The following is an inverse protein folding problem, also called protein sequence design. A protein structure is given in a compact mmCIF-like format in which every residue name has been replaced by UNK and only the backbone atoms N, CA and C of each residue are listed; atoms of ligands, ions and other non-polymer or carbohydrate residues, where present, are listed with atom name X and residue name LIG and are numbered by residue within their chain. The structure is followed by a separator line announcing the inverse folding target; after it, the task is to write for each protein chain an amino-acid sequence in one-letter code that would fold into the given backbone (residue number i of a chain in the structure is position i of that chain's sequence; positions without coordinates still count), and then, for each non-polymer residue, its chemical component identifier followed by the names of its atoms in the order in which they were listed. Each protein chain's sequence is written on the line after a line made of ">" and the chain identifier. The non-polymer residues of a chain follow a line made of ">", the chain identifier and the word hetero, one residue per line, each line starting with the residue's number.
data_IF_814205487657
#
_entry.id   IF_814205487657
#
_cell.length_a   1.000
_cell.length_b   1.000
_cell.length_c   1.000
_cell.angle_alpha   90.00
_cell.angle_beta   90.00
_cell.angle_gamma   90.00
#
_symmetry.space_group_name_H-M   'P 1'
#
loop_
_entity.id
_entity.type
_entity.pdbx_description
1 polymer ?
#
# COMPACT_ATOMS: atom_id res chain seq x y z
N UNK A 1 -1.22 26.10 -2.34
CA UNK A 1 -2.34 25.38 -2.74
C UNK A 1 -3.55 25.32 -1.68
N UNK A 2 -4.75 25.88 -1.56
CA UNK A 2 -5.39 25.57 -0.29
C UNK A 2 -6.74 24.44 -0.96
N UNK A 3 -6.38 23.59 0.06
CA UNK A 3 -7.54 22.47 -0.06
C UNK A 3 -8.55 22.48 0.81
N UNK A 4 -9.74 22.22 0.54
CA UNK A 4 -11.12 22.19 1.31
C UNK A 4 -11.68 20.95 1.05
N UNK A 5 -12.42 20.88 2.62
CA UNK A 5 -13.03 19.71 2.66
C UNK A 5 -12.90 18.19 2.81
N UNK A 6 -11.82 18.19 3.41
CA UNK A 6 -10.66 17.34 3.34
C UNK A 6 -11.67 16.21 4.19
N UNK A 7 -11.86 14.93 3.59
CA UNK A 7 -12.25 13.51 4.05
C UNK A 7 -12.00 12.21 3.72
N UNK A 8 -12.05 11.17 4.92
CA UNK A 8 -11.94 9.44 4.53
C UNK A 8 -12.91 9.34 4.79
N UNK A 9 -12.91 8.46 3.39
CA UNK A 9 -14.55 7.76 2.68
C UNK A 9 -14.22 6.63 2.69
N UNK A 10 -15.26 5.99 2.58
CA UNK A 10 -15.41 3.92 2.33
C UNK A 10 -15.47 4.09 0.94
N UNK A 11 -14.71 3.22 0.01
CA UNK A 11 -14.52 2.70 -1.32
C UNK A 11 -16.34 2.18 -1.82
N UNK A 12 -16.85 2.60 -1.06
CA UNK A 12 -18.12 1.65 -1.27
C UNK A 12 -19.11 3.23 -1.55
N UNK A 13 -18.82 4.30 -0.79
CA UNK A 13 -19.54 5.88 -1.35
C UNK A 13 -19.63 6.08 -2.65
N UNK A 14 -21.18 6.30 -2.59
CA UNK A 14 -22.41 5.96 -4.17
C UNK A 14 -20.97 7.69 -4.88
N UNK A 15 -21.09 8.30 -4.33
CA UNK A 15 -19.84 9.80 -5.14
C UNK A 15 -18.46 9.25 -5.28
N UNK A 16 -17.78 8.46 -4.51
CA UNK A 16 -16.23 7.97 -5.22
C UNK A 16 -16.84 6.91 -6.51
N UNK A 17 -17.67 5.57 -6.04
CA UNK A 17 -17.99 4.55 -6.82
C UNK A 17 -18.31 5.58 -8.66
N UNK A 18 -19.22 6.65 -8.19
CA UNK A 18 -19.59 7.18 -9.52
C UNK A 18 -18.50 7.99 -10.03
N UNK A 19 -17.72 8.49 -9.43
CA UNK A 19 -16.11 9.03 -9.89
C UNK A 19 -14.82 7.72 -10.55
N UNK A 20 -15.39 6.83 -10.28
CA UNK A 20 -14.49 5.80 -10.81
C UNK A 20 -14.53 5.17 -11.81
N UNK A 21 -16.29 4.97 -11.95
CA UNK A 21 -16.98 4.72 -13.30
C UNK A 21 -16.58 5.31 -14.00
N UNK A 22 -16.89 6.99 -14.12
CA UNK A 22 -16.78 8.35 -15.02
C UNK A 22 -14.85 8.00 -15.62
N UNK A 23 -14.36 7.86 -14.49
CA UNK A 23 -13.16 8.22 -14.91
C UNK A 23 -12.55 6.19 -15.53
N UNK A 24 -13.48 5.64 -15.34
CA UNK A 24 -12.98 4.15 -16.15
C UNK A 24 -11.98 3.81 -15.11
N UNK A 25 -11.85 3.86 -14.32
CA UNK A 25 -11.65 3.08 -12.99
C UNK A 25 -12.03 2.09 -12.44
N UNK A 26 -12.69 1.11 -12.78
CA UNK A 26 -13.82 0.60 -11.78
C UNK A 26 -13.41 -1.17 -12.91
N UNK A 27 -12.43 -0.81 -13.91
CA UNK A 27 -12.58 -2.50 -14.92
C UNK A 27 -11.28 -2.74 -14.58
N UNK A 28 -10.09 -2.14 -13.62
CA UNK A 28 -8.51 -2.69 -13.36
C UNK A 28 -9.02 -3.33 -12.45
N UNK A 29 -9.76 -3.94 -11.55
CA UNK A 29 -9.82 -4.93 -10.37
C UNK A 29 -10.92 -5.71 -10.49
N UNK A 30 -11.78 -5.67 -11.41
CA UNK A 30 -12.86 -6.97 -11.34
C UNK A 30 -13.51 -7.30 -12.58
N UNK A 31 -13.15 -8.27 -13.08
CA UNK A 31 -14.36 -9.05 -13.42
C UNK A 31 -13.60 -9.23 -15.53
N UNK A 32 -12.54 -9.96 -15.49
CA UNK A 32 -12.71 -11.07 -16.65
C UNK A 32 -11.60 -12.17 -16.95
N UNK A 33 -12.02 -13.19 -16.87
CA UNK A 33 -11.25 -14.79 -16.50
C UNK A 33 -10.22 -15.32 -18.11
N UNK A 34 -9.69 -14.31 -18.59
CA UNK A 34 -8.56 -14.58 -19.91
C UNK A 34 -7.50 -13.51 -19.46
N UNK A 35 -6.40 -14.94 -19.01
CA UNK A 35 -5.15 -13.69 -19.00
C UNK A 35 -4.65 -12.67 -17.56
N UNK A 36 -5.12 -13.40 -16.10
CA UNK A 36 -4.59 -12.06 -15.35
C UNK A 36 -3.31 -12.36 -14.89
N UNK A 37 -3.01 -10.93 -15.43
CA UNK A 37 -1.84 -10.52 -15.11
C UNK A 37 -0.74 -10.97 -14.02
N UNK A 38 0.22 -11.97 -14.08
CA UNK A 38 1.02 -12.20 -13.01
C UNK A 38 1.25 -11.22 -11.77
N UNK A 39 1.61 -9.63 -12.27
CA UNK A 39 2.13 -8.70 -12.26
C UNK A 39 0.84 -7.67 -11.01
N UNK A 40 -0.61 -8.06 -11.64
CA UNK A 40 -1.73 -7.47 -10.69
C UNK A 40 -1.91 -8.48 -9.66
N UNK A 41 -1.68 -9.95 -9.78
CA UNK A 41 -2.32 -10.78 -8.92
C UNK A 41 -1.26 -10.53 -7.67
N UNK A 42 0.26 -10.57 -8.09
CA UNK A 42 1.26 -10.42 -6.96
C UNK A 42 1.08 -9.15 -6.42
N UNK A 43 0.50 -8.36 -6.87
CA UNK A 43 0.64 -7.12 -5.75
C UNK A 43 -0.62 -7.41 -4.69
N UNK A 44 -1.68 -8.05 -5.33
CA UNK A 44 -3.55 -8.06 -5.16
C UNK A 44 -3.37 -8.84 -4.00
N UNK A 45 -2.42 -9.94 -4.41
CA UNK A 45 -1.56 -10.80 -2.53
C UNK A 45 -1.08 -10.36 -1.86
N UNK A 46 0.03 -9.78 -1.71
CA UNK A 46 1.00 -8.57 -1.40
C UNK A 46 -0.09 -8.13 -0.23
N UNK A 47 -0.81 -6.89 -1.66
CA UNK A 47 -1.25 -5.71 -0.60
C UNK A 47 -2.21 -6.11 0.47
N UNK A 48 -2.99 -7.71 0.32
CA UNK A 48 -3.89 -8.15 1.74
C UNK A 48 -2.74 -8.70 2.66
N UNK A 49 -1.87 -9.83 2.20
CA UNK A 49 -0.49 -9.97 3.41
C UNK A 49 0.05 -8.93 4.49
N UNK A 50 0.29 -7.79 3.25
CA UNK A 50 1.01 -6.70 4.30
C UNK A 50 -0.54 -5.79 5.16
N UNK A 51 -1.61 -5.40 4.86
CA UNK A 51 -2.79 -5.35 5.42
C UNK A 51 -3.13 -6.14 6.86
N UNK A 52 -2.71 -7.43 6.51
CA UNK A 52 -3.07 -8.52 8.09
C UNK A 52 -2.22 -8.04 9.17
N UNK A 53 -0.98 -8.30 8.47
CA UNK A 53 0.38 -7.67 9.29
C UNK A 53 0.27 -6.06 9.73
N UNK A 54 -0.44 -5.40 9.25
CA UNK A 54 -1.03 -4.08 9.98
C UNK A 54 -2.00 -3.93 10.98
N UNK A 55 -2.69 -4.48 10.26
CA UNK A 55 -3.95 -4.93 11.47
C UNK A 55 -4.00 -6.04 12.79
N UNK A 56 -3.15 -6.76 12.42
CA UNK A 56 -2.71 -7.83 13.88
C UNK A 56 -1.86 -6.70 14.06
N UNK A 57 -0.62 -5.84 14.06
CA UNK A 57 0.17 -5.37 14.66
C UNK A 57 -0.69 -3.71 15.54
N UNK A 58 -1.76 -3.44 14.86
CA UNK A 58 -2.55 -2.24 15.23
C UNK A 58 -3.45 -2.08 15.99
N UNK A 59 -4.20 -3.46 15.74
CA UNK A 59 -5.72 -4.02 16.13
C UNK A 59 -6.76 -3.54 15.25
N UNK A 60 -6.50 -3.11 14.00
CA UNK A 60 -7.26 -2.77 13.28
C UNK A 60 -6.89 -1.32 12.06
N UNK A 61 -7.76 -1.70 10.80
CA UNK A 61 -7.67 -0.81 9.67
C UNK A 61 -9.01 -0.10 9.83
N UNK A 62 -8.85 1.51 9.40
CA UNK A 62 -10.18 2.17 8.62
C UNK A 62 -10.38 1.65 7.56
N UNK A 63 -11.90 1.26 7.45
CA UNK A 63 -12.30 0.73 5.82
C UNK A 63 -12.39 2.21 5.53
N UNK A 64 -12.18 2.99 5.77
CA UNK A 64 -12.74 4.49 5.14
C UNK A 64 -10.64 4.70 4.34
N UNK A 65 -10.68 4.51 3.60
CA UNK A 65 -9.15 4.60 2.74
C UNK A 65 -9.45 5.26 1.55
N UNK A 66 -10.20 6.14 1.50
CA UNK A 66 -10.20 6.97 0.10
C UNK A 66 -10.22 8.50 0.56
N UNK A 67 -9.34 9.20 0.30
CA UNK A 67 -9.03 10.67 0.41
C UNK A 67 -9.67 11.58 -0.52
N UNK A 68 -11.08 12.13 -0.10
CA UNK A 68 -11.90 12.82 -0.73
C UNK A 68 -11.41 14.60 -0.11
N UNK A 69 -11.37 15.55 -1.04
CA UNK A 69 -10.67 16.63 -0.84
C UNK A 69 -11.39 17.53 -1.98
N UNK A 70 -11.56 19.16 -2.06
CA UNK A 70 -11.90 19.99 -2.96
C UNK A 70 -10.47 20.57 -3.36
N UNK A 71 -10.16 21.26 -4.96
CA UNK A 71 -9.17 21.78 -5.39
C UNK A 71 -9.61 22.81 -6.15
N UNK A 72 -8.98 24.00 -6.19
CA UNK A 72 -9.33 25.32 -6.81
C UNK A 72 -8.58 24.75 -8.42
N UNK A 73 -9.40 25.15 -9.06
CA UNK A 73 -9.43 25.07 -10.53
C UNK A 73 -10.05 26.09 -11.50
N UNK A 74 -9.56 26.50 -12.41
CA UNK A 74 -10.15 27.50 -13.33
C UNK A 74 -11.81 27.50 -13.21
N UNK A 75 -12.73 27.23 -12.79
CA UNK A 75 -13.97 26.89 -13.36
C UNK A 75 -14.64 26.64 -11.75
N UNK A 76 -13.60 26.76 -10.60
CA UNK A 76 -14.55 26.58 -9.31
C UNK A 76 -13.55 25.79 -8.37
N UNK A 77 -14.32 24.71 -7.33
CA UNK A 77 -13.96 23.51 -6.67
C UNK A 77 -14.36 22.44 -7.40
N UNK A 78 -13.15 21.54 -7.23
CA UNK A 78 -13.52 20.44 -8.03
C UNK A 78 -13.14 19.19 -7.35
N UNK A 79 -14.20 18.63 -6.60
CA UNK A 79 -13.78 16.81 -5.65
C UNK A 79 -12.65 16.07 -6.48
N UNK A 80 -12.07 15.44 -5.83
CA UNK A 80 -10.67 14.95 -6.02
C UNK A 80 -11.18 13.47 -5.06
N UNK A 81 -10.37 12.42 -6.00
CA UNK A 81 -9.96 11.25 -5.04
C UNK A 81 -9.22 10.94 -4.88
N UNK A 82 -8.40 10.22 -3.92
CA UNK A 82 -7.16 9.29 -3.76
C UNK A 82 -7.07 8.15 -2.73
N UNK A 83 -7.16 6.81 -3.46
CA UNK A 83 -7.56 5.86 -3.26
C UNK A 83 -5.94 5.24 -2.33
N UNK A 84 -5.94 4.91 -0.98
CA UNK A 84 -4.47 4.56 0.00
C UNK A 84 -4.69 2.59 0.24
N UNK A 85 -3.79 2.37 -0.14
CA UNK A 85 -3.87 0.62 0.38
C UNK A 85 -4.10 0.78 1.94
N UNK A 86 -3.94 1.20 2.60
CA UNK A 86 -4.61 1.06 3.95
C UNK A 86 -4.24 2.45 4.60
N UNK A 87 -5.33 2.63 5.97
CA UNK A 87 -5.11 3.46 6.87
C UNK A 87 -5.28 2.92 8.03
N UNK A 88 -4.15 3.43 9.17
CA UNK A 88 -4.07 3.21 10.48
C UNK A 88 -5.01 3.91 11.49
N UNK A 89 -5.86 4.02 12.12
CA UNK A 89 -6.59 4.58 13.23
C UNK A 89 -8.06 4.94 12.62
N UNK A 90 -8.64 5.57 12.64
CA UNK A 90 -10.54 5.92 12.16
C UNK A 90 -10.23 7.68 11.28
N UNK A 91 -11.15 7.25 10.80
CA UNK A 91 -11.43 8.53 9.78
C UNK A 91 -11.77 9.69 10.63
N UNK A 92 -11.46 9.93 11.50
CA UNK A 92 -12.10 11.39 12.50
C UNK A 92 -10.04 11.80 12.86
N UNK A 93 -9.63 10.52 13.36
CA UNK A 93 -7.85 10.59 14.01
C UNK A 93 -7.33 9.59 13.11
N UNK A 94 -7.21 9.84 11.73
CA UNK A 94 -6.36 9.01 11.13
C UNK A 94 -4.71 9.15 11.53
N UNK A 95 -3.81 8.23 11.97
CA UNK A 95 -2.63 8.09 12.05
C UNK A 95 -1.89 7.57 11.09
N UNK A 96 -1.65 6.57 10.38
CA UNK A 96 -1.07 6.41 9.21
C UNK A 96 -1.78 6.11 8.27
N UNK A 97 -0.86 6.69 7.13
CA UNK A 97 -1.82 6.14 5.46
C UNK A 97 -0.28 5.03 4.81
N UNK A 98 -0.73 4.44 4.18
CA UNK A 98 0.12 3.18 4.02
C UNK A 98 -0.19 2.97 2.23
N UNK A 99 1.07 2.86 1.75
CA UNK A 99 1.39 2.66 0.44
C UNK A 99 2.18 1.38 0.28
N UNK A 100 1.48 0.56 -0.09
CA UNK A 100 2.44 -0.68 -0.48
C UNK A 100 2.64 -0.93 -1.62
N UNK A 101 3.80 -1.84 -1.91
CA UNK A 101 4.58 -2.01 -3.37
C UNK A 101 5.07 -3.74 -3.47
N UNK A 102 4.62 -3.90 -4.03
CA UNK A 102 5.49 -5.90 -4.74
C UNK A 102 6.12 -4.89 -5.84
N UNK A 103 7.23 -5.09 -5.62
CA UNK A 103 8.26 -5.77 -6.53
C UNK A 103 9.26 -6.56 -6.80
N UNK A 104 9.92 -7.00 -8.23
CA UNK A 104 10.54 -7.91 -8.18
C UNK A 104 12.27 -7.71 -7.73
N UNK A 105 12.18 -6.39 -7.30
CA UNK A 105 13.99 -5.71 -7.30
C UNK A 105 13.79 -4.33 -6.36
N UNK A 106 14.57 -4.37 -5.38
CA UNK A 106 14.45 -3.85 -4.07
C UNK A 106 14.85 -2.05 -4.48
N UNK A 107 14.18 -0.95 -3.55
CA UNK A 107 14.60 0.29 -4.35
C UNK A 107 13.16 0.40 -5.14
N UNK A 108 12.79 -0.13 -6.32
CA UNK A 108 11.68 0.37 -7.28
C UNK A 108 10.57 0.78 -6.88
N UNK A 109 10.06 0.36 -5.72
CA UNK A 109 8.33 0.14 -5.28
C UNK A 109 9.04 1.75 -4.41
N UNK A 110 10.03 2.05 -3.47
CA UNK A 110 9.89 3.25 -3.39
C UNK A 110 10.07 4.55 -4.24
N UNK A 111 10.67 4.43 -5.15
CA UNK A 111 10.82 5.58 -6.12
C UNK A 111 9.61 5.44 -7.06
N UNK A 112 8.48 4.86 -6.82
CA UNK A 112 6.99 5.12 -7.32
C UNK A 112 5.90 5.20 -6.12
N UNK A 113 6.28 4.92 -5.03
CA UNK A 113 5.14 4.78 -3.78
C UNK A 113 5.29 5.95 -3.56
N UNK A 114 6.70 6.95 -3.07
CA UNK A 114 7.15 7.83 -2.75
C UNK A 114 5.83 9.45 -2.64
N UNK A 115 6.55 9.61 -4.47
CA UNK A 115 5.75 10.47 -4.70
C UNK A 115 4.17 10.50 -4.74
N UNK A 116 3.59 9.05 -4.47
CA UNK A 116 2.05 8.92 -4.53
C UNK A 116 1.69 9.59 -2.97
N UNK A 117 2.57 8.76 -2.37
CA UNK A 117 2.06 8.99 -0.28
C UNK A 117 2.26 10.07 -0.09
N UNK A 118 3.55 11.09 -0.51
CA UNK A 118 3.40 12.51 -0.18
C UNK A 118 2.47 13.58 -1.00
N UNK A 119 2.14 13.14 -1.99
CA UNK A 119 1.00 13.98 -2.40
C UNK A 119 -0.35 13.68 -1.34
N UNK A 120 -0.80 12.28 -0.83
CA UNK A 120 -1.75 12.24 -0.20
C UNK A 120 -1.52 13.08 0.86
N UNK A 121 -0.36 12.96 1.51
CA UNK A 121 0.16 13.66 3.06
C UNK A 121 -0.42 14.59 2.96
N UNK A 122 0.50 14.94 1.82
CA UNK A 122 0.08 17.09 1.18
C UNK A 122 -1.40 17.78 1.87
N UNK A 123 -2.04 16.64 0.87
CA UNK A 123 -3.39 17.39 1.08
C UNK A 123 -4.46 17.18 2.21
N UNK A 124 -3.49 15.92 3.09
CA UNK A 124 -4.41 15.77 4.05
C UNK A 124 -4.31 16.34 5.82
N UNK A 125 -2.38 16.39 5.43
CA UNK A 125 -2.21 17.21 6.96
C UNK A 125 -2.68 18.41 6.65
N UNK A 126 -3.22 19.20 6.39
CA UNK A 126 -3.80 20.10 6.26
C UNK A 126 -5.55 19.77 7.05
N UNK A 127 -5.71 19.33 7.15
CA UNK A 127 -6.61 18.57 8.14
C UNK A 127 -6.38 17.90 9.32
N UNK A 128 -5.13 17.17 9.05
CA UNK A 128 -4.67 15.87 9.94
C UNK A 128 -3.27 15.90 10.15
N UNK A 129 -2.78 16.98 11.00
CA UNK A 129 -1.63 17.66 11.10
C UNK A 129 -0.58 16.89 11.51
N UNK A 130 -0.99 16.05 12.80
CA UNK A 130 -0.31 14.78 12.94
C UNK A 130 0.39 13.31 12.54
N UNK A 131 -0.91 13.72 11.38
CA UNK A 131 -0.87 12.34 10.29
C UNK A 131 0.23 12.13 9.48
N UNK A 132 1.02 10.66 9.34
CA UNK A 132 2.47 10.40 9.08
C UNK A 132 1.76 9.11 7.79
N UNK A 133 3.11 8.87 7.13
CA UNK A 133 2.92 7.93 6.28
C UNK A 133 3.93 6.94 6.53
N UNK A 134 3.58 5.29 6.16
CA UNK A 134 4.72 3.93 5.95
C UNK A 134 4.00 3.95 4.39
N UNK A 135 5.56 3.66 4.43
CA UNK A 135 5.69 3.10 3.10
C UNK A 135 6.47 2.11 3.07
N UNK A 136 5.58 0.60 2.79
CA UNK A 136 6.34 -0.82 2.61
C UNK A 136 6.29 -1.19 1.39
N UNK A 137 7.55 -1.52 1.21
CA UNK A 137 8.18 -2.35 -0.24
C UNK A 137 8.56 -3.75 0.09
N UNK A 138 7.34 -4.22 -0.60
CA UNK A 138 8.45 -6.08 -0.20
C UNK A 138 8.50 -6.57 -1.65
N UNK A 139 9.78 -6.82 -1.30
CA UNK A 139 10.89 -7.76 -2.71
C UNK A 139 10.95 -9.05 -2.61
N UNK A 140 10.53 -9.63 -4.41
CA UNK A 140 10.35 -10.73 -4.47
C UNK A 140 11.91 -10.83 -5.13
N UNK A 141 12.98 -10.65 -5.04
CA UNK A 141 14.50 -11.48 -5.27
C UNK A 141 14.32 -12.63 -5.81
N UNK A 142 14.78 -12.90 -7.34
CA UNK A 142 14.62 -14.04 -8.32
C UNK A 142 16.11 -14.44 -8.53
N UNK A 143 17.01 -13.51 -8.34
CA UNK A 143 18.31 -14.23 -7.95
C UNK A 143 18.74 -14.01 -6.37
N UNK A 144 18.38 -15.57 -6.13
CA UNK A 144 19.20 -16.11 -5.27
C UNK A 144 20.70 -16.19 -5.02
N UNK A 145 20.99 -14.33 -4.11
CA UNK A 145 22.12 -15.10 -3.59
C UNK A 145 21.94 -16.13 -2.63
N UNK A 146 23.08 -16.84 -2.87
CA UNK A 146 23.10 -17.78 -1.89
C UNK A 146 23.34 -17.98 -0.02
N UNK A 147 22.97 -16.74 0.12
CA UNK A 147 24.03 -15.98 1.33
C UNK A 147 23.07 -15.68 2.69
N UNK A 148 21.74 -15.28 2.27
CA UNK A 148 20.85 -14.50 3.48
C UNK A 148 19.35 -15.54 3.47
N UNK A 149 19.65 -16.57 3.99
CA UNK A 149 18.06 -16.81 4.90
C UNK A 149 18.10 -17.88 5.74
N UNK A 150 18.30 -16.59 7.04
CA UNK A 150 17.64 -17.16 8.18
C UNK A 150 16.03 -16.90 8.26
N UNK A 151 15.35 -17.60 7.96
CA UNK A 151 13.77 -16.85 8.10
C UNK A 151 13.72 -16.23 9.19
N UNK A 152 13.25 -14.75 8.70
CA UNK A 152 13.21 -13.73 9.90
C UNK A 152 11.69 -13.84 9.90
N UNK A 153 11.22 -13.90 11.79
CA UNK A 153 9.68 -14.22 12.38
C UNK A 153 9.13 -13.63 12.10
N UNK A 154 7.48 -13.81 12.39
CA UNK A 154 6.57 -12.86 12.32
C UNK A 154 6.90 -11.57 13.11
N UNK A 155 8.07 -11.67 14.79
CA UNK A 155 8.82 -10.92 15.47
C UNK A 155 9.47 -9.78 14.13
N UNK A 156 10.21 -9.91 13.31
CA UNK A 156 11.02 -8.96 13.01
C UNK A 156 9.90 -8.06 11.80
N UNK A 157 9.01 -8.47 11.17
CA UNK A 157 7.71 -7.86 10.91
C UNK A 157 6.66 -6.66 11.69
N UNK A 158 6.71 -7.04 12.69
CA UNK A 158 6.04 -6.45 13.95
C UNK A 158 6.69 -5.24 14.54
N UNK A 159 8.15 -5.70 14.75
CA UNK A 159 9.38 -4.65 15.02
C UNK A 159 9.47 -3.68 14.25
N UNK A 160 9.62 -4.00 12.83
CA UNK A 160 9.82 -2.52 11.97
C UNK A 160 8.65 -1.83 12.11
N UNK A 161 7.26 -2.34 11.91
CA UNK A 161 6.31 -1.49 12.52
C UNK A 161 5.92 -1.10 13.75
N UNK A 162 6.62 -1.57 14.54
CA UNK A 162 6.61 -0.73 16.13
C UNK A 162 7.66 0.60 16.34
N UNK A 163 8.74 0.36 15.11
CA UNK A 163 9.92 1.46 14.95
C UNK A 163 8.95 2.87 14.45
N UNK A 164 7.84 2.85 13.62
CA UNK A 164 6.96 3.83 13.08
C UNK A 164 6.47 4.29 13.83
N UNK A 165 6.28 4.10 15.12
CA UNK A 165 5.31 4.50 16.09
C UNK A 165 6.70 5.21 17.45
N UNK A 166 7.32 5.53 17.08
CA UNK A 166 9.08 5.67 17.90
C UNK A 166 10.05 6.80 17.32
N UNK A 167 9.51 7.63 16.40
CA UNK A 167 10.30 8.08 15.65
C UNK A 167 9.98 9.91 15.88
N UNK A 168 10.08 10.19 16.41
CA UNK A 168 10.08 11.52 17.02
C UNK A 168 10.62 12.45 15.67
N UNK A 169 11.18 11.93 14.42
CA UNK A 169 11.86 12.76 13.33
C UNK A 169 10.57 13.76 12.72
N UNK A 170 11.72 14.56 12.27
CA UNK A 170 10.20 15.34 11.68
C UNK A 170 10.41 14.96 9.87
N UNK A 171 10.82 13.69 9.76
CA UNK A 171 10.58 12.95 8.65
C UNK A 171 8.79 11.87 8.51
N UNK A 172 7.86 12.83 7.91
CA UNK A 172 7.32 12.25 7.56
C UNK A 172 6.13 11.20 7.35
N UNK A 173 7.37 10.44 6.38
CA UNK A 173 7.40 8.90 5.80
C UNK A 173 8.37 8.30 6.46
N UNK A 174 8.15 7.11 6.94
CA UNK A 174 9.04 5.98 7.02
C UNK A 174 9.05 4.74 6.15
N UNK A 175 10.20 4.48 5.28
CA UNK A 175 10.00 3.49 4.23
C UNK A 175 10.43 1.96 5.04
N UNK A 176 9.77 1.10 4.51
CA UNK A 176 9.86 -0.33 5.55
C UNK A 176 10.21 -1.31 4.12
N UNK A 177 11.36 -1.78 4.41
CA UNK A 177 11.70 -2.76 3.10
C UNK A 177 11.70 -4.35 3.86
N UNK A 178 10.35 -5.21 3.55
CA UNK A 178 10.73 -6.89 3.71
C UNK A 178 10.59 -7.39 2.47
N UNK A 179 11.90 -8.59 2.37
CA UNK A 179 11.65 -9.38 1.35
C UNK A 179 10.12 -10.42 1.52
N UNK A 180 9.92 -11.00 0.27
CA UNK A 180 8.95 -12.06 -0.01
C UNK A 180 8.88 -12.85 0.91
N UNK A 181 9.99 -13.18 0.91
CA UNK A 181 10.41 -14.52 2.02
C UNK A 181 10.07 -13.99 3.20
N UNK A 182 10.33 -13.54 4.14
CA UNK A 182 9.99 -12.35 5.50
C UNK A 182 8.53 -12.58 5.20
N UNK A 183 8.18 -11.86 4.41
CA UNK A 183 6.63 -11.61 4.49
C UNK A 183 6.13 -12.99 4.53
N UNK A 184 6.17 -14.44 3.70
CA UNK A 184 5.85 -15.42 3.32
C UNK A 184 5.97 -16.47 4.85
N UNK A 185 6.91 -16.22 5.66
CA UNK A 185 7.61 -16.89 7.03
C UNK A 185 6.57 -16.38 7.87
N UNK A 186 6.61 -14.86 7.89
CA UNK A 186 5.82 -14.19 9.19
C UNK A 186 4.04 -14.61 9.30
N UNK A 187 3.81 -14.44 7.78
CA UNK A 187 2.36 -15.30 7.34
C UNK A 187 2.61 -15.88 7.71
N UNK A 188 3.06 -16.99 7.58
CA UNK A 188 2.83 -18.46 7.81
C UNK A 188 2.84 -18.72 9.40
N UNK A 189 3.46 -17.93 10.16
CA UNK A 189 3.55 -18.47 11.58
C UNK A 189 2.45 -17.84 12.58
N UNK A 190 1.40 -16.75 12.02
CA UNK A 190 0.38 -16.25 12.07
C UNK A 190 -0.79 -16.86 11.68
N UNK A 191 -0.66 -18.04 10.94
CA UNK A 191 -1.69 -18.78 11.07
C UNK A 191 -2.45 -18.48 9.46
N UNK A 192 -1.85 -17.78 8.30
CA UNK A 192 -2.21 -17.08 7.56
C UNK A 192 -1.15 -17.38 6.50
N UNK A 193 -1.43 -18.44 6.03
CA UNK A 193 -0.15 -18.38 4.96
C UNK A 193 -0.49 -18.24 3.85
N UNK A 194 0.37 -17.48 2.75
CA UNK A 194 0.35 -16.82 1.53
C UNK A 194 0.00 -18.16 0.39
N UNK A 195 -0.82 -17.48 -0.55
CA UNK A 195 -1.51 -18.17 -1.17
C UNK A 195 0.06 -18.67 -2.30
N UNK A 196 -0.14 -20.62 -2.01
CA UNK A 196 1.18 -21.15 -2.41
C UNK A 196 2.05 -20.81 -3.96
N UNK A 197 1.09 -20.31 -4.97
CA UNK A 197 1.50 -20.02 -5.93
C UNK A 197 2.00 -18.99 -5.95
N UNK A 198 2.18 -17.73 -4.85
CA UNK A 198 2.81 -16.57 -4.98
C UNK A 198 4.34 -16.43 -5.61
N UNK A 199 5.34 -17.36 -4.95
CA UNK A 199 6.73 -17.41 -6.19
C UNK A 199 6.50 -17.53 -7.65
N UNK A 200 5.38 -18.33 -7.97
CA UNK A 200 4.90 -18.42 -9.55
C UNK A 200 4.51 -17.25 -10.35
N UNK A 201 3.75 -16.19 -9.23
CA UNK A 201 3.98 -15.62 -10.28
C UNK A 201 4.70 -13.96 -9.75
N UNK A 202 5.13 -14.34 -9.11
CA UNK A 202 6.85 -13.56 -8.77
C UNK A 202 7.81 -13.56 -9.84
N UNK A 203 7.43 -15.13 -10.39
CA UNK A 203 8.96 -15.10 -11.03
C UNK A 203 8.18 -14.69 -12.44
N UNK A 204 7.03 -14.90 -12.78
CA UNK A 204 6.45 -14.56 -13.96
C UNK A 204 5.88 -12.91 -14.25
N UNK A 205 6.15 -12.55 -13.15
CA UNK A 205 6.31 -10.90 -12.97
C UNK A 205 7.54 -10.23 -13.46
N UNK A 206 8.93 -11.09 -12.98
CA UNK A 206 10.24 -10.63 -13.20
C UNK A 206 10.58 -11.04 -14.35
N UNK A 207 9.69 -12.16 -15.20
CA UNK A 207 9.91 -12.63 -16.84
C UNK A 207 9.48 -11.75 -17.64
N UNK A 208 8.01 -10.75 -17.22
CA UNK A 208 7.59 -10.04 -17.91
C UNK A 208 7.91 -8.47 -18.25
N UNK A 209 8.92 -8.12 -16.89
CA UNK A 209 9.39 -7.07 -16.71
C UNK A 209 10.89 -6.95 -17.26
N UNK A 210 11.72 -7.97 -17.40
CA UNK A 210 12.93 -8.15 -18.13
C UNK A 210 12.72 -8.40 -19.49
N UNK A 211 11.95 -9.13 -20.05
CA UNK A 211 11.68 -9.47 -21.27
C UNK A 211 11.20 -8.41 -22.56
N UNK A 212 10.87 -7.09 -21.79
CA UNK A 212 10.37 -6.01 -22.63
C UNK A 212 11.52 -4.85 -22.38
N UNK A 213 12.84 -5.23 -22.86
CA UNK A 213 13.99 -4.46 -22.47
C UNK A 213 14.74 -4.84 -23.68
#
# INVERSE_FOLDING_TARGET
>A
MRYRQQSLIDPQEIGYRRFCRNHKLLNQKIGTPAATDPTVVLAAEVELAVRYCLATHFGSLSPHRVLSYERRNALGYQRCYRELDAVVGDRCHPQFFVEIKSVTQRGRGIKAGLPQLQRSLVIAQERWRSLQGILIEVAWMTELSEQESTPLLATDLFEDLASCQKDESDERITPIYWSGQQLAAGLAELGMPLNPDILGWANATWSSQNLAG
#
